data_IF_614158506558
#
_entry.id   IF_614158506558
#
_cell.length_a   1.000
_cell.length_b   1.000
_cell.length_c   1.000
_cell.angle_alpha   90.00
_cell.angle_beta   90.00
_cell.angle_gamma   90.00
#
_symmetry.space_group_name_H-M   'P 1'
#
loop_
_entity.id
_entity.type
_entity.pdbx_description
1 polymer ?
#
# COMPACT_ATOMS: atom_id res chain seq x y z
N UNK A 1 -8.94 2.14 0.45
CA UNK A 1 -7.75 1.84 -0.50
C UNK A 1 -6.54 2.34 0.12
N UNK A 2 -5.74 3.70 0.42
CA UNK A 2 -4.66 3.75 0.92
C UNK A 2 -4.27 3.45 2.84
N UNK A 3 -5.69 3.25 3.57
CA UNK A 3 -5.38 2.39 4.97
C UNK A 3 -5.37 1.49 4.70
N UNK A 4 -5.56 0.49 3.99
CA UNK A 4 -5.24 -0.60 3.62
C UNK A 4 -4.05 -1.56 2.83
N UNK A 5 -3.15 -0.36 1.84
CA UNK A 5 -2.20 -0.09 1.80
C UNK A 5 -1.21 0.41 2.83
N UNK A 6 -1.51 1.40 3.96
CA UNK A 6 -0.41 1.73 4.91
C UNK A 6 -0.89 0.34 5.77
N UNK A 7 -1.70 0.14 6.07
CA UNK A 7 -1.82 -1.13 7.27
C UNK A 7 -0.71 -2.77 6.33
N UNK A 8 -0.99 -3.14 4.84
CA UNK A 8 0.41 -3.49 4.26
C UNK A 8 1.63 -3.40 4.88
N UNK A 9 2.22 -2.03 4.38
CA UNK A 9 3.18 -1.95 4.70
C UNK A 9 3.44 -1.79 6.20
N UNK A 10 2.79 -1.48 6.89
CA UNK A 10 3.00 -1.48 9.26
C UNK A 10 3.11 -2.49 9.32
N UNK A 11 2.22 -3.72 8.65
CA UNK A 11 1.90 -5.21 9.17
C UNK A 11 2.89 -6.44 8.64
N UNK A 12 3.83 -5.88 7.19
CA UNK A 12 4.13 -6.87 6.39
C UNK A 12 3.37 -8.49 6.08
N UNK A 13 1.99 -8.50 6.37
CA UNK A 13 1.24 -9.34 6.59
C UNK A 13 0.84 -10.00 4.62
N UNK A 14 0.58 -11.15 4.76
CA UNK A 14 -0.43 -11.11 3.44
C UNK A 14 -1.27 -10.56 3.23
N UNK A 15 -2.14 -10.24 1.85
CA UNK A 15 -3.36 -9.88 1.81
C UNK A 15 -4.07 -10.69 2.25
N UNK A 16 -4.02 -11.93 1.78
CA UNK A 16 -5.38 -12.74 2.69
C UNK A 16 -5.45 -12.71 4.03
N UNK A 17 -4.96 -12.35 4.99
CA UNK A 17 -4.76 -11.73 6.28
C UNK A 17 -5.41 -10.38 6.78
N UNK A 18 -5.98 -9.94 5.59
CA UNK A 18 -6.10 -8.41 5.27
C UNK A 18 -7.65 -8.34 6.53
N UNK A 19 -7.56 -7.67 7.19
CA UNK A 19 -8.92 -7.46 7.82
C UNK A 19 -10.35 -7.41 6.60
N UNK A 20 -11.23 -7.73 7.16
CA UNK A 20 -12.87 -7.78 5.91
C UNK A 20 -13.22 -6.44 6.27
N UNK A 21 -12.42 -5.51 7.52
CA UNK A 21 -13.28 -4.31 7.36
C UNK A 21 -12.66 -2.92 6.07
N UNK A 22 -11.53 -3.85 5.26
CA UNK A 22 -10.99 -2.97 4.37
C UNK A 22 -11.81 -3.85 2.79
N UNK A 23 -12.87 -3.54 2.57
CA UNK A 23 -13.63 -3.97 1.39
C UNK A 23 -13.31 -4.10 0.50
N UNK A 24 -13.50 -4.80 -0.61
CA UNK A 24 -12.96 -5.05 -1.61
C UNK A 24 -11.54 -5.85 -2.19
N UNK A 25 -11.18 -6.19 -1.32
CA UNK A 25 -9.54 -6.97 -1.47
C UNK A 25 -8.98 -6.87 -2.87
N UNK A 26 -10.00 -7.14 -3.62
CA UNK A 26 -9.49 -7.22 -4.92
C UNK A 26 -8.97 -6.17 -5.89
N UNK A 27 -9.82 -4.92 -5.53
CA UNK A 27 -9.57 -3.53 -5.88
C UNK A 27 -8.46 -2.92 -5.44
N UNK A 28 -8.34 -3.45 -4.16
CA UNK A 28 -6.98 -2.59 -3.19
C UNK A 28 -6.06 -2.94 -3.99
N UNK A 29 -5.59 -4.58 -3.63
CA UNK A 29 -4.98 -5.39 -4.41
C UNK A 29 -4.49 -4.57 -6.19
N UNK A 30 -5.29 -4.62 -6.88
CA UNK A 30 -5.21 -3.77 -8.16
C UNK A 30 -4.60 -2.95 -8.13
N UNK A 31 -4.93 -1.90 -7.38
CA UNK A 31 -4.69 -0.47 -7.28
C UNK A 31 -3.14 -0.59 -6.59
N UNK A 32 -2.56 -1.27 -5.66
CA UNK A 32 -1.64 -1.49 -5.23
C UNK A 32 -0.90 -1.78 -6.59
N UNK A 33 -0.88 -2.64 -7.32
CA UNK A 33 -0.05 -3.51 -8.41
C UNK A 33 0.09 -2.00 -9.37
N UNK A 34 -1.18 -1.35 -9.58
CA UNK A 34 -0.84 -0.59 -10.80
C UNK A 34 0.18 0.54 -9.69
N UNK A 35 -0.13 0.65 -9.18
CA UNK A 35 0.80 2.03 -8.60
C UNK A 35 2.62 1.39 -8.11
N UNK A 36 2.82 0.15 -8.57
CA UNK A 36 3.72 -0.38 -8.33
C UNK A 36 4.31 -0.34 -9.63
N UNK A 37 3.75 -0.61 -10.39
CA UNK A 37 4.16 -0.53 -12.24
C UNK A 37 4.30 0.78 -12.68
N UNK A 38 3.51 2.07 -11.82
CA UNK A 38 3.73 3.50 -12.36
C UNK A 38 4.64 4.19 -11.67
N UNK A 39 5.48 3.51 -11.07
CA UNK A 39 6.69 4.09 -9.97
C UNK A 39 5.89 4.95 -8.47
N UNK A 40 5.07 4.95 -8.38
CA UNK A 40 3.94 5.62 -7.07
C UNK A 40 5.06 5.31 -6.03
N UNK A 41 5.34 3.88 -5.28
CA UNK A 41 5.86 3.89 -4.53
C UNK A 41 7.39 4.14 -4.28
N UNK A 42 8.14 4.31 -5.47
CA UNK A 42 9.47 4.76 -5.51
C UNK A 42 9.10 6.24 -4.89
N UNK A 43 8.68 6.90 -5.41
CA UNK A 43 8.10 8.84 -5.21
C UNK A 43 7.35 8.90 -3.92
N UNK A 44 6.94 7.99 -3.02
CA UNK A 44 6.45 7.78 -1.94
C UNK A 44 7.57 7.80 -1.28
N UNK A 45 8.54 7.05 -1.45
CA UNK A 45 9.70 6.12 -0.67
C UNK A 45 10.97 7.37 -0.35
N UNK A 46 11.09 8.28 -1.46
CA UNK A 46 11.52 9.31 -1.77
C UNK A 46 11.36 10.96 -0.60
N UNK A 47 10.11 11.19 -1.00
CA UNK A 47 9.39 11.94 -0.38
C UNK A 47 9.18 11.61 1.07
N UNK A 48 9.11 10.79 2.29
CA UNK A 48 9.26 9.81 3.46
C UNK A 48 11.16 10.43 3.54
N UNK A 49 11.61 9.85 3.20
CA UNK A 49 12.99 9.98 3.65
C UNK A 49 13.63 11.50 3.20
N UNK A 50 12.79 12.38 2.26
CA UNK A 50 13.29 13.47 2.10
C UNK A 50 12.62 13.95 3.52
N UNK A 51 11.34 14.11 4.02
CA UNK A 51 10.69 14.56 5.43
C UNK A 51 11.59 14.04 6.55
N UNK A 52 12.26 12.78 6.65
CA UNK A 52 12.97 12.36 8.01
C UNK A 52 14.43 13.00 8.20
N UNK A 53 15.05 13.83 6.71
CA UNK A 53 16.08 14.84 7.44
C UNK A 53 16.06 16.21 7.84
#
# INVERSE_FOLDING_TARGET
MVGATAWRFRTGAPWREMPERFENLNTIYKNFNRWSKTGVWARVLEKIQSLSQ
#
